data_IF_587276800985
#
_entry.id   IF_587276800985
#
_cell.length_a   1.000
_cell.length_b   1.000
_cell.length_c   1.000
_cell.angle_alpha   90.00
_cell.angle_beta   90.00
_cell.angle_gamma   90.00
#
_symmetry.space_group_name_H-M   'P 1'
#
loop_
_entity.id
_entity.type
_entity.pdbx_description
1 polymer ?
#
# COMPACT_ATOMS: atom_id res chain seq x y z
N UNK A 1 -10.29 -68.77 -7.72
CA UNK A 1 -11.30 -68.19 -7.92
C UNK A 1 -11.22 -66.58 -7.61
N UNK A 2 -11.96 -65.86 -8.96
CA UNK A 2 -12.12 -64.23 -8.47
C UNK A 2 -12.87 -63.56 -7.71
N UNK A 3 -12.39 -62.79 -7.06
CA UNK A 3 -13.28 -61.24 -6.72
C UNK A 3 -12.65 -59.98 -6.28
N UNK A 4 -12.60 -59.47 -7.95
CA UNK A 4 -12.57 -58.00 -8.64
C UNK A 4 -13.88 -57.27 -8.03
N UNK A 5 -13.75 -56.85 -6.79
CA UNK A 5 -14.97 -55.69 -6.71
C UNK A 5 -14.64 -54.43 -7.03
N UNK A 6 -15.40 -54.56 -8.84
CA UNK A 6 -16.12 -53.08 -10.00
C UNK A 6 -16.16 -51.88 -8.67
N UNK A 7 -15.22 -51.41 -8.62
CA UNK A 7 -15.69 -49.92 -8.13
C UNK A 7 -16.43 -49.43 -9.24
N UNK A 8 -18.17 -49.14 -9.12
CA UNK A 8 -18.48 -48.47 -9.78
C UNK A 8 -18.85 -47.47 -9.39
N UNK A 9 -18.37 -46.59 -10.78
CA UNK A 9 -18.03 -45.21 -11.03
C UNK A 9 -19.79 -44.53 -10.89
N UNK A 10 -19.86 -44.30 -9.81
CA UNK A 10 -21.43 -43.52 -9.94
C UNK A 10 -21.02 -42.02 -10.57
N UNK A 11 -21.53 -41.52 -11.43
CA UNK A 11 -21.52 -40.27 -12.41
C UNK A 11 -22.25 -39.29 -11.28
N UNK A 12 -20.85 -39.00 -10.72
CA UNK A 12 -20.96 -37.70 -9.77
C UNK A 12 -21.57 -36.21 -10.35
N UNK A 13 -22.17 -35.96 -10.48
CA UNK A 13 -22.79 -34.38 -11.05
C UNK A 13 -21.09 -33.59 -11.10
N UNK A 14 -21.03 -32.62 -11.80
CA UNK A 14 -19.65 -32.11 -11.66
C UNK A 14 -20.02 -31.25 -10.76
N UNK A 15 -19.03 -30.91 -9.68
CA UNK A 15 -19.19 -30.14 -8.50
C UNK A 15 -19.22 -30.71 -6.84
N UNK A 16 -20.11 -31.78 -6.92
CA UNK A 16 -20.42 -32.78 -5.85
C UNK A 16 -19.38 -33.59 -5.26
N UNK A 17 -17.99 -33.12 -4.29
CA UNK A 17 -17.15 -34.23 -3.96
C UNK A 17 -17.63 -35.12 -2.72
N UNK A 18 -18.05 -35.79 -2.43
CA UNK A 18 -18.01 -37.02 -1.80
C UNK A 18 -16.85 -37.25 -0.40
N UNK A 19 -16.72 -37.04 0.45
CA UNK A 19 -15.29 -37.61 1.36
C UNK A 19 -15.77 -38.69 1.88
N UNK A 20 -15.22 -39.19 1.98
CA UNK A 20 -15.86 -41.01 2.92
C UNK A 20 -14.88 -41.03 3.86
N UNK A 21 -15.23 -40.46 5.31
CA UNK A 21 -14.60 -40.16 6.23
C UNK A 21 -14.39 -42.06 6.73
N UNK A 22 -12.90 -42.26 7.31
CA UNK A 22 -13.02 -43.93 7.92
C UNK A 22 -13.66 -44.30 8.98
N UNK A 23 -14.48 -45.00 9.36
CA UNK A 23 -15.35 -45.64 10.44
C UNK A 23 -14.87 -45.61 11.56
N UNK A 24 -15.19 -44.84 12.70
CA UNK A 24 -15.28 -44.84 13.92
C UNK A 24 -16.10 -45.93 14.50
N UNK A 25 -15.06 -47.05 15.21
CA UNK A 25 -15.74 -48.79 15.74
C UNK A 25 -17.16 -47.96 16.35
N UNK A 26 -18.54 -48.65 16.37
CA UNK A 26 -19.48 -48.73 16.76
C UNK A 26 -21.03 -48.03 16.62
N UNK A 27 -20.58 -47.44 15.60
CA UNK A 27 -21.76 -46.58 15.32
C UNK A 27 -22.84 -47.54 13.55
N UNK A 28 -23.96 -47.98 13.73
CA UNK A 28 -24.24 -48.72 12.04
C UNK A 28 -25.08 -47.74 11.62
N UNK A 29 -24.90 -46.95 10.45
CA UNK A 29 -24.97 -46.22 9.86
C UNK A 29 -24.01 -45.77 9.01
N UNK A 30 -24.41 -45.21 7.57
CA UNK A 30 -22.90 -44.72 6.59
C UNK A 30 -23.02 -43.30 6.89
N UNK A 31 -22.02 -42.51 7.58
CA UNK A 31 -21.84 -40.78 7.39
C UNK A 31 -21.43 -40.76 5.92
N UNK A 32 -22.60 -39.82 5.42
CA UNK A 32 -21.48 -39.14 4.03
C UNK A 32 -21.92 -37.93 4.56
N UNK A 33 -20.42 -37.33 4.41
CA UNK A 33 -20.35 -35.66 4.53
C UNK A 33 -20.65 -35.25 3.07
N UNK A 34 -21.33 -34.58 2.94
CA UNK A 34 -21.71 -33.65 1.48
C UNK A 34 -20.67 -32.59 1.38
N UNK A 35 -19.97 -32.39 1.21
CA UNK A 35 -19.23 -30.84 0.57
C UNK A 35 -19.82 -30.50 -0.23
N UNK A 36 -20.16 -29.35 -0.03
CA UNK A 36 -21.29 -28.75 -0.86
C UNK A 36 -19.90 -27.57 -1.21
N UNK A 37 -19.05 -27.40 -2.17
CA UNK A 37 -18.21 -25.82 -2.45
C UNK A 37 -19.55 -24.87 -2.90
N UNK A 38 -19.45 -24.30 -1.68
CA UNK A 38 -19.62 -22.80 -1.83
C UNK A 38 -19.18 -22.06 -3.20
N UNK A 39 -19.61 -22.14 -4.49
CA UNK A 39 -18.80 -21.46 -5.47
C UNK A 39 -18.65 -19.89 -4.70
N UNK A 40 -17.56 -19.52 -4.29
CA UNK A 40 -17.34 -17.90 -4.36
C UNK A 40 -17.77 -17.76 -5.34
N UNK A 41 -18.66 -16.52 -5.06
CA UNK A 41 -19.01 -15.43 -5.87
C UNK A 41 -17.69 -14.88 -6.52
N UNK A 42 -17.95 -13.94 -7.91
CA UNK A 42 -16.87 -13.88 -8.89
C UNK A 42 -16.36 -12.00 -7.87
N UNK A 43 -17.68 -11.56 -7.25
CA UNK A 43 -17.27 -10.63 -6.03
C UNK A 43 -16.21 -11.04 -4.83
N UNK A 44 -16.34 -12.44 -4.78
CA UNK A 44 -15.40 -12.64 -3.38
C UNK A 44 -13.62 -13.01 -3.79
N UNK A 45 -14.29 -13.55 -4.90
CA UNK A 45 -12.97 -13.26 -5.64
C UNK A 45 -12.13 -12.53 -6.49
N UNK A 46 -12.61 -11.34 -7.24
CA UNK A 46 -11.91 -10.29 -7.23
C UNK A 46 -11.84 -9.33 -6.12
N UNK A 47 -12.18 -9.77 -5.10
CA UNK A 47 -11.96 -8.88 -3.74
C UNK A 47 -10.80 -9.52 -3.13
N UNK A 48 -10.89 -10.82 -3.05
CA UNK A 48 -9.73 -11.46 -2.64
C UNK A 48 -8.34 -11.62 -2.83
N UNK A 49 -8.95 -11.16 -4.94
CA UNK A 49 -7.15 -10.85 -5.80
C UNK A 49 -6.76 -9.20 -5.32
N UNK A 50 -7.57 -8.42 -5.22
CA UNK A 50 -7.45 -7.25 -4.88
C UNK A 50 -6.96 -6.91 -3.30
N UNK A 51 -7.39 -7.33 -2.47
CA UNK A 51 -6.92 -7.49 -1.37
C UNK A 51 -5.43 -8.28 -1.20
N UNK A 52 -4.97 -9.60 -1.77
CA UNK A 52 -3.68 -9.95 -1.86
C UNK A 52 -2.68 -8.82 -2.88
N UNK A 53 -3.20 -8.13 -3.78
CA UNK A 53 -2.23 -7.64 -4.48
C UNK A 53 -2.24 -6.14 -3.98
N UNK A 54 -2.90 -5.42 -3.12
CA UNK A 54 -3.13 -4.23 -1.82
C UNK A 54 -1.72 -4.68 -0.80
N UNK A 55 -2.27 -6.31 -0.44
CA UNK A 55 -1.27 -6.30 0.38
C UNK A 55 0.11 -6.75 0.00
N UNK A 56 0.27 -7.62 -1.08
CA UNK A 56 1.97 -7.54 -1.55
C UNK A 56 2.64 -6.45 -2.31
N UNK A 57 1.39 -5.34 -2.49
CA UNK A 57 1.91 -3.90 -2.61
C UNK A 57 2.10 -2.87 -1.50
N UNK A 58 2.04 -3.20 -0.32
CA UNK A 58 1.80 -3.06 0.75
C UNK A 58 3.09 -1.25 1.08
N UNK A 59 4.02 -2.04 0.66
CA UNK A 59 5.28 -1.24 0.81
C UNK A 59 5.50 -0.34 -0.68
N UNK A 60 5.06 -0.65 -1.80
CA UNK A 60 5.44 -0.08 -3.16
C UNK A 60 4.47 0.88 -2.81
N UNK A 61 3.37 1.30 -2.02
CA UNK A 61 2.19 2.12 -2.17
C UNK A 61 2.32 2.88 -0.56
N UNK A 62 3.52 2.49 -0.23
CA UNK A 62 3.81 3.86 0.62
C UNK A 62 4.09 5.07 0.80
N UNK A 63 4.37 5.77 -0.56
CA UNK A 63 4.31 7.04 -0.89
C UNK A 63 3.18 7.80 -1.62
N UNK A 64 2.24 6.75 -2.36
CA UNK A 64 1.37 7.09 -2.59
C UNK A 64 -0.05 7.35 -1.37
N UNK A 65 0.58 6.18 -0.55
CA UNK A 65 -0.75 6.18 0.37
C UNK A 65 -0.62 7.64 1.38
N UNK A 66 0.66 8.13 1.43
CA UNK A 66 0.75 9.17 2.18
C UNK A 66 0.73 10.76 1.88
N UNK A 67 0.95 10.79 0.40
CA UNK A 67 0.25 11.88 -0.38
C UNK A 67 -1.00 11.69 -0.26
N UNK A 68 -2.09 10.88 -0.45
CA UNK A 68 -3.28 10.71 -0.34
C UNK A 68 -4.19 10.93 1.26
N UNK A 69 -3.40 10.96 2.03
CA UNK A 69 -3.65 11.05 3.07
C UNK A 69 -2.99 12.52 3.77
N UNK A 70 -2.39 13.31 3.03
CA UNK A 70 -1.76 14.57 3.11
C UNK A 70 -2.62 15.74 2.54
N UNK A 71 -3.35 15.20 1.64
CA UNK A 71 -4.70 16.21 1.22
C UNK A 71 -5.50 16.56 2.25
N UNK A 72 -6.53 15.37 2.71
CA UNK A 72 -7.24 15.58 3.67
C UNK A 72 -6.89 16.20 4.78
N UNK A 73 -5.80 16.03 5.52
CA UNK A 73 -4.88 16.48 6.57
C UNK A 73 -4.53 17.72 6.31
N UNK A 74 -3.82 18.22 5.40
CA UNK A 74 -3.96 19.79 4.88
C UNK A 74 -5.29 20.38 4.88
N UNK A 75 -6.17 20.24 4.58
CA UNK A 75 -7.77 20.48 4.84
C UNK A 75 -8.13 20.49 5.86
N UNK A 76 -7.66 19.59 6.74
CA UNK A 76 -8.07 19.75 8.03
C UNK A 76 -7.51 20.44 8.98
N UNK A 77 -6.69 21.02 8.84
CA UNK A 77 -5.66 21.94 9.05
C UNK A 77 -5.88 22.90 8.46
N UNK A 78 -6.29 23.03 7.65
CA UNK A 78 -6.60 24.66 6.95
C UNK A 78 -8.03 25.38 7.90
N UNK A 79 -8.85 24.09 8.20
CA UNK A 79 -10.11 24.32 8.71
C UNK A 79 -10.12 24.82 10.27
N UNK A 80 -9.05 24.16 11.05
CA UNK A 80 -8.96 24.71 12.07
C UNK A 80 -8.10 25.32 12.27
N UNK A 81 -7.18 25.27 12.06
CA UNK A 81 -5.77 26.25 12.15
C UNK A 81 -5.15 26.91 11.35
N UNK A 82 -5.93 27.72 9.92
CA UNK A 82 -4.84 27.80 9.01
C UNK A 82 -3.70 29.13 9.39
N UNK A 83 -3.46 29.49 11.15
CA UNK A 83 -2.16 29.92 11.49
C UNK A 83 -1.06 29.14 11.38
N UNK A 84 -1.51 27.36 11.34
CA UNK A 84 -0.28 26.51 11.61
C UNK A 84 0.41 26.51 10.55
N UNK A 85 0.00 26.83 9.57
CA UNK A 85 1.35 27.22 8.29
C UNK A 85 2.31 27.88 8.58
N UNK A 86 1.98 28.95 9.90
CA UNK A 86 3.06 29.50 10.61
C UNK A 86 4.43 29.15 11.22
N UNK A 87 3.67 28.33 12.52
CA UNK A 87 4.45 26.98 12.45
C UNK A 87 5.12 25.98 12.29
N UNK A 88 4.33 25.46 10.60
CA UNK A 88 4.85 24.76 9.74
C UNK A 88 6.46 25.11 8.88
N UNK A 89 5.93 26.89 8.87
CA UNK A 89 7.37 27.47 7.69
C UNK A 89 8.90 26.67 8.19
N UNK A 90 8.88 27.22 9.59
CA UNK A 90 10.16 26.88 10.00
C UNK A 90 10.54 25.75 9.70
N UNK A 91 9.99 24.81 10.01
CA UNK A 91 9.85 23.27 9.82
C UNK A 91 10.11 22.87 8.59
N UNK A 92 9.72 23.33 7.29
CA UNK A 92 10.01 23.11 5.92
C UNK A 92 11.57 23.46 5.50
N UNK A 93 12.55 24.19 6.83
CA UNK A 93 13.79 24.20 6.47
C UNK A 93 14.56 23.03 7.47
N UNK A 94 13.95 22.13 8.39
CA UNK A 94 14.77 21.27 8.96
C UNK A 94 15.64 20.43 7.79
N UNK A 95 15.22 19.82 5.93
CA UNK A 95 16.20 19.47 5.14
C UNK A 95 17.11 20.04 5.21
N UNK A 96 17.33 21.56 4.98
CA UNK A 96 18.29 22.37 4.19
C UNK A 96 18.93 22.41 5.48
N UNK A 97 18.78 22.64 6.90
CA UNK A 97 19.72 22.53 8.23
C UNK A 97 20.29 20.98 7.79
N UNK A 98 19.71 20.00 8.10
CA UNK A 98 20.07 18.71 8.10
C UNK A 98 21.37 18.80 6.99
N UNK A 99 21.01 19.35 5.71
CA UNK A 99 21.42 18.95 4.62
C UNK A 99 23.55 19.82 5.14
N UNK A 100 23.19 21.20 5.60
CA UNK A 100 24.44 21.95 6.18
C UNK A 100 25.04 21.14 6.82
N UNK A 101 24.53 20.60 8.21
CA UNK A 101 24.87 19.80 9.37
C UNK A 101 25.57 18.76 8.53
N UNK A 102 25.45 17.86 7.65
CA UNK A 102 25.91 16.88 7.33
C UNK A 102 27.03 17.37 6.20
N UNK A 103 26.83 18.27 5.63
CA UNK A 103 27.94 18.38 4.97
C UNK A 103 29.00 18.86 5.37
N UNK A 104 28.81 19.49 6.43
CA UNK A 104 29.95 20.20 7.47
C UNK A 104 30.83 18.43 8.59
N UNK A 105 29.97 17.58 8.47
CA UNK A 105 29.90 16.76 9.18
C UNK A 105 30.51 15.24 8.75
N UNK A 106 30.30 15.39 7.25
CA UNK A 106 30.29 13.91 6.39
C UNK A 106 30.22 14.34 5.13
N UNK A 107 31.46 14.80 4.77
CA UNK A 107 31.97 16.08 3.39
C UNK A 107 31.56 14.49 2.10
N UNK A 108 30.69 14.46 1.09
CA UNK A 108 30.41 13.54 0.20
C UNK A 108 31.24 14.33 -1.10
N UNK A 109 31.78 13.27 -2.39
CA UNK A 109 32.12 14.06 -3.46
C UNK A 109 31.31 13.55 -4.44
N UNK A 110 31.09 14.01 -5.67
CA UNK A 110 30.36 13.65 -7.25
C UNK A 110 28.76 13.47 -6.87
N UNK A 111 28.56 12.09 -7.40
CA UNK A 111 26.96 11.44 -7.71
C UNK A 111 26.34 11.87 -6.16
N UNK A 112 26.70 11.61 -5.20
CA UNK A 112 26.69 11.12 -3.63
C UNK A 112 25.74 12.83 -3.19
N UNK A 113 26.63 13.77 -3.22
CA UNK A 113 26.44 15.19 -2.93
C UNK A 113 25.18 15.54 -3.84
N UNK A 114 24.77 15.08 -5.42
CA UNK A 114 23.87 15.87 -5.98
C UNK A 114 22.30 14.94 -5.51
N UNK A 115 22.55 13.59 -4.88
CA UNK A 115 21.53 12.61 -4.62
C UNK A 115 21.27 12.86 -3.60
N UNK A 116 22.08 13.62 -2.40
CA UNK A 116 21.60 14.46 -1.05
C UNK A 116 21.04 15.82 -1.47
N UNK A 117 21.14 16.40 -2.29
CA UNK A 117 21.07 17.71 -2.63
C UNK A 117 19.27 17.59 -3.05
N UNK A 118 19.18 16.71 -4.01
CA UNK A 118 17.59 16.06 -4.80
C UNK A 118 16.83 15.85 -3.47
N UNK A 119 17.28 14.90 -2.80
CA UNK A 119 16.69 14.22 -1.92
C UNK A 119 16.06 15.68 -1.17
N UNK A 120 16.80 16.89 -0.26
CA UNK A 120 16.78 17.86 0.34
C UNK A 120 15.81 18.79 -0.39
N UNK A 121 15.92 18.97 -1.56
CA UNK A 121 14.87 19.88 -2.41
C UNK A 121 13.62 19.22 -2.73
N UNK A 122 13.91 17.80 -2.70
CA UNK A 122 12.50 16.79 -2.62
C UNK A 122 11.78 17.64 -1.60
N UNK A 123 12.12 17.22 -0.33
CA UNK A 123 11.82 17.03 1.00
C UNK A 123 11.35 18.39 1.27
N UNK A 124 11.86 19.53 0.90
CA UNK A 124 11.92 20.82 1.08
C UNK A 124 10.46 21.59 0.42
N UNK A 125 10.43 21.02 -0.79
CA UNK A 125 9.07 21.33 -1.59
C UNK A 125 8.19 20.67 -0.84
N UNK A 126 8.10 19.64 -0.42
CA UNK A 126 6.92 19.06 0.05
C UNK A 126 6.52 19.16 1.19
N UNK A 127 7.21 19.88 1.95
CA UNK A 127 6.97 20.70 2.90
C UNK A 127 6.68 22.11 3.38
N UNK A 128 6.78 23.17 2.23
CA UNK A 128 6.73 23.76 1.58
C UNK A 128 5.38 24.01 1.07
N UNK A 129 5.38 22.74 0.19
CA UNK A 129 3.44 22.30 -0.08
C UNK A 129 2.90 22.20 0.95
N UNK A 130 2.96 21.60 2.04
CA UNK A 130 1.95 21.39 2.57
C UNK A 130 1.57 22.94 3.64
N UNK A 131 2.51 23.46 3.94
CA UNK A 131 2.39 25.06 4.40
C UNK A 131 1.64 25.67 3.60
N UNK A 132 1.78 25.62 2.71
CA UNK A 132 0.65 26.48 1.92
C UNK A 132 -0.53 26.13 1.90
N UNK A 133 -0.82 24.54 1.63
CA UNK A 133 -2.03 23.99 1.34
C UNK A 133 -2.71 24.16 2.94
N UNK A 134 -2.11 24.43 3.99
CA UNK A 134 -2.66 24.18 5.31
C UNK A 134 -2.64 26.11 5.36
N UNK A 135 -2.30 26.87 4.72
CA UNK A 135 -2.68 28.14 4.95
C UNK A 135 -3.65 29.09 3.99
N UNK A 136 -3.37 28.19 2.58
CA UNK A 136 -4.54 28.83 1.81
C UNK A 136 -5.52 27.45 1.33
N UNK A 137 -5.44 26.37 1.79
CA UNK A 137 -5.86 25.28 1.31
C UNK A 137 -5.53 24.06 0.23
N UNK A 138 -5.52 23.11 0.13
CA UNK A 138 -4.71 22.27 -0.75
C UNK A 138 -5.34 22.08 -2.23
N UNK A 139 -6.46 22.59 -2.55
CA UNK A 139 -7.32 22.57 -3.61
C UNK A 139 -7.31 24.21 -4.22
N UNK A 140 -6.19 24.78 -3.86
CA UNK A 140 -5.86 26.50 -3.95
C UNK A 140 -4.91 26.62 -5.27
N UNK A 141 -5.47 27.45 -6.42
CA UNK A 141 -4.58 27.66 -7.57
C UNK A 141 -3.71 26.74 -7.72
N UNK A 142 -2.30 26.55 -8.27
CA UNK A 142 -1.78 25.64 -8.51
C UNK A 142 -1.48 24.18 -7.91
N UNK A 143 -2.05 23.93 -6.49
CA UNK A 143 -1.47 23.48 -5.59
C UNK A 143 -2.11 21.99 -5.72
N UNK A 144 -3.03 21.71 -6.64
CA UNK A 144 -2.69 20.01 -6.74
C UNK A 144 -2.19 19.61 -7.75
N UNK A 145 -1.84 20.27 -8.58
CA UNK A 145 -1.49 20.10 -10.07
C UNK A 145 0.65 20.11 -9.11
N UNK A 146 1.28 20.79 -8.08
CA UNK A 146 2.04 20.42 -7.65
C UNK A 146 2.48 18.87 -6.24
N UNK A 147 1.25 19.01 -5.94
CA UNK A 147 0.62 18.05 -5.11
C UNK A 147 0.99 16.59 -5.78
N UNK A 148 0.67 16.79 -7.33
CA UNK A 148 0.86 15.30 -8.68
C UNK A 148 2.22 15.49 -8.74
N UNK A 149 2.71 16.27 -9.43
CA UNK A 149 4.01 16.54 -9.29
C UNK A 149 5.10 15.46 -8.32
N UNK A 150 4.77 16.19 -7.01
CA UNK A 150 5.43 15.65 -5.95
C UNK A 150 5.34 14.16 -5.41
N UNK A 151 3.91 13.56 -5.94
CA UNK A 151 3.79 12.35 -5.41
C UNK A 151 4.37 11.80 -6.68
N UNK A 152 4.56 11.93 -7.68
CA UNK A 152 5.24 11.07 -9.14
C UNK A 152 6.58 10.93 -8.77
N UNK A 153 7.24 12.50 -8.35
CA UNK A 153 8.72 12.17 -7.58
C UNK A 153 9.10 11.67 -6.71
N UNK A 154 7.83 11.36 -5.77
CA UNK A 154 8.65 10.92 -4.65
C UNK A 154 8.01 9.22 -5.01
N UNK A 155 7.38 8.80 -5.22
CA UNK A 155 6.90 7.71 -6.44
C UNK A 155 8.08 6.92 -7.23
N UNK A 156 8.65 7.97 -7.74
CA UNK A 156 9.85 7.53 -8.89
C UNK A 156 11.66 7.14 -7.96
N UNK A 157 11.67 8.18 -6.70
CA UNK A 157 12.48 7.92 -5.73
C UNK A 157 12.21 6.63 -5.34
N UNK A 158 11.20 6.35 -4.44
CA UNK A 158 10.65 5.48 -3.63
C UNK A 158 11.42 3.64 -4.51
N UNK A 159 10.65 3.70 -5.79
CA UNK A 159 10.79 2.81 -6.69
C UNK A 159 12.54 2.88 -7.01
N UNK A 160 13.21 3.77 -7.28
CA UNK A 160 14.82 3.80 -7.44
C UNK A 160 15.82 3.32 -6.30
N UNK A 161 15.14 3.72 -5.31
CA UNK A 161 16.11 3.55 -3.60
C UNK A 161 15.68 1.93 -3.52
N UNK A 162 14.11 1.50 -3.68
CA UNK A 162 14.10 0.08 -3.53
C UNK A 162 14.66 -1.39 -4.76
N UNK A 163 15.16 -0.77 -5.66
CA UNK A 163 15.48 -1.55 -6.55
C UNK A 163 17.16 -1.50 -6.34
N UNK A 164 17.60 -0.69 -5.53
CA UNK A 164 19.25 -0.67 -5.48
C UNK A 164 19.14 -1.08 -3.93
N UNK A 165 18.58 -1.98 -3.12
CA UNK A 165 18.45 -2.51 -2.11
C UNK A 165 18.14 -3.55 -2.16
#
# INVERSE_FOLDING_TARGET
MSNRTRARAVKSAAGVHTVNIPRPRGRRGEQVVIVVPERPTLTRLAAGAAGRALWSARRALAPTALALLAMPLSGVLHLLAWWSSLLLAPLALAPVVWLLVMRRRRPAKGSVVLWRAGLVALATVTAVWLCLAAGFGPLAGPLPLLWLLLLIAVQTVWTVVRRTR
#
